data_IF_194713925567
#
_entry.id   IF_194713925567
#
_cell.length_a   1.000
_cell.length_b   1.000
_cell.length_c   1.000
_cell.angle_alpha   90.00
_cell.angle_beta   90.00
_cell.angle_gamma   90.00
#
_symmetry.space_group_name_H-M   'P 1'
#
loop_
_entity.id
_entity.type
_entity.pdbx_description
1 polymer ?
#
# COMPACT_ATOMS: atom_id res chain seq x y z
N UNK A 1 -27.92 -16.43 9.23
CA UNK A 1 -26.77 -17.60 9.69
C UNK A 1 -25.75 -17.68 8.55
N UNK A 2 -26.65 -18.12 7.33
CA UNK A 2 -25.78 -18.89 6.29
C UNK A 2 -24.95 -17.64 5.67
N UNK A 3 -24.81 -16.53 5.26
CA UNK A 3 -24.13 -15.21 4.85
C UNK A 3 -23.13 -14.68 5.79
N UNK A 4 -23.43 -14.80 6.79
CA UNK A 4 -22.27 -14.45 8.23
C UNK A 4 -21.07 -15.87 7.89
N UNK A 5 -21.81 -17.44 7.93
CA UNK A 5 -20.33 -18.47 7.48
C UNK A 5 -19.62 -18.01 6.17
N UNK A 6 -20.49 -17.87 5.19
CA UNK A 6 -20.12 -17.59 3.81
C UNK A 6 -19.14 -16.42 4.22
N UNK A 7 -19.74 -15.26 4.57
CA UNK A 7 -18.04 -13.80 4.81
C UNK A 7 -17.26 -14.47 5.49
N UNK A 8 -17.20 -15.54 6.82
CA UNK A 8 -16.23 -16.02 7.56
C UNK A 8 -15.33 -16.91 6.73
N UNK A 9 -15.57 -17.64 5.95
CA UNK A 9 -15.06 -18.53 5.09
C UNK A 9 -14.38 -17.71 4.52
N UNK A 10 -15.20 -16.91 3.80
CA UNK A 10 -14.33 -16.25 2.69
C UNK A 10 -13.03 -15.21 3.20
N UNK A 11 -13.28 -14.22 4.11
CA UNK A 11 -12.75 -13.75 4.97
C UNK A 11 -10.77 -14.47 5.69
N UNK A 12 -11.12 -15.28 6.10
CA UNK A 12 -10.50 -16.53 6.57
C UNK A 12 -8.89 -16.86 5.04
N UNK A 13 -9.47 -17.25 4.30
CA UNK A 13 -8.65 -17.86 3.18
C UNK A 13 -8.79 -16.40 2.22
N UNK A 14 -7.27 -15.46 1.81
CA UNK A 14 -7.58 -14.51 0.80
C UNK A 14 -7.81 -15.34 -0.63
N UNK A 15 -7.05 -16.45 -1.02
CA UNK A 15 -6.81 -16.66 -2.44
C UNK A 15 -8.17 -17.28 -2.80
N UNK A 16 -9.08 -17.67 -1.86
CA UNK A 16 -10.71 -18.05 -2.87
C UNK A 16 -11.70 -16.84 -2.65
N UNK A 17 -11.19 -15.88 -1.98
CA UNK A 17 -11.64 -14.41 -2.46
C UNK A 17 -11.17 -13.04 -3.23
N UNK A 18 -9.90 -13.55 -3.38
CA UNK A 18 -9.01 -12.46 -4.37
C UNK A 18 -10.10 -11.96 -5.70
N UNK A 19 -10.50 -13.10 -6.52
CA UNK A 19 -11.70 -12.83 -7.53
C UNK A 19 -12.64 -11.40 -6.95
N UNK A 20 -13.05 -11.91 -6.55
CA UNK A 20 -14.45 -10.85 -6.15
C UNK A 20 -14.37 -9.26 -4.77
N UNK A 21 -13.12 -9.93 -4.39
CA UNK A 21 -12.44 -8.91 -3.32
C UNK A 21 -11.50 -7.78 -3.04
N UNK A 22 -10.72 -8.16 -4.44
CA UNK A 22 -9.13 -7.62 -4.34
C UNK A 22 -9.60 -6.13 -4.82
N UNK A 23 -10.79 -5.73 -5.11
CA UNK A 23 -10.70 -4.29 -5.56
C UNK A 23 -9.78 -3.74 -6.98
N UNK A 24 -9.50 -2.63 -7.04
CA UNK A 24 -9.16 -2.22 -8.39
C UNK A 24 -7.48 -2.28 -8.39
N UNK A 25 -7.11 -2.13 -7.05
CA UNK A 25 -6.13 -1.81 -6.34
C UNK A 25 -6.07 -1.68 -4.93
N UNK A 26 -4.62 -0.85 -4.55
CA UNK A 26 -4.21 -0.60 -3.17
C UNK A 26 -3.91 1.46 -3.14
N UNK A 27 -4.30 1.45 -2.04
CA UNK A 27 -3.71 2.74 -1.49
C UNK A 27 -2.73 2.41 -0.27
N UNK A 28 -1.62 2.98 -0.10
CA UNK A 28 -0.65 2.80 1.27
C UNK A 28 -0.78 4.04 1.31
N UNK A 29 -0.80 4.68 2.77
CA UNK A 29 -0.91 5.99 3.69
C UNK A 29 0.87 5.56 4.38
N UNK A 30 1.54 6.29 4.02
CA UNK A 30 2.81 6.43 4.61
C UNK A 30 3.23 8.00 5.08
N UNK A 31 3.58 7.93 6.72
CA UNK A 31 3.95 9.38 6.81
C UNK A 31 5.26 10.01 6.59
N UNK A 32 6.32 9.42 6.93
CA UNK A 32 7.47 9.85 6.57
C UNK A 32 8.52 8.73 5.83
N UNK A 33 9.85 8.90 5.47
CA UNK A 33 10.76 7.79 5.27
C UNK A 33 11.77 8.63 5.82
N UNK A 34 12.32 7.21 6.28
CA UNK A 34 13.76 7.47 7.38
C UNK A 34 14.17 6.44 8.19
N UNK A 35 15.78 7.23 7.39
CA UNK A 35 16.77 5.89 7.50
C UNK A 35 16.45 4.54 9.47
N UNK A 36 16.38 3.53 8.92
CA UNK A 36 16.42 2.97 10.59
C UNK A 36 17.21 3.31 11.66
N UNK A 37 18.44 3.76 11.75
CA UNK A 37 19.37 4.62 12.24
C UNK A 37 18.58 6.31 12.95
N UNK A 38 18.14 6.81 12.28
CA UNK A 38 17.53 8.24 12.91
C UNK A 38 15.90 7.90 13.54
N UNK A 39 15.07 6.50 12.73
CA UNK A 39 13.74 6.19 13.21
C UNK A 39 14.13 5.15 15.02
N UNK A 40 15.21 4.68 15.09
CA UNK A 40 15.45 3.85 16.22
C UNK A 40 15.58 5.22 17.69
N UNK A 41 15.65 6.65 17.31
CA UNK A 41 15.64 7.89 18.03
C UNK A 41 14.24 8.42 18.52
N UNK A 42 13.56 7.64 18.04
CA UNK A 42 11.75 8.08 18.29
C UNK A 42 11.77 7.06 18.93
N UNK A 43 10.83 6.89 20.11
CA UNK A 43 10.18 6.15 20.79
C UNK A 43 8.58 5.94 20.70
N UNK A 44 7.87 7.36 20.73
CA UNK A 44 6.39 6.77 20.16
C UNK A 44 5.73 6.47 18.96
N UNK A 45 6.63 7.83 17.76
CA UNK A 45 6.55 8.09 16.93
C UNK A 45 7.38 7.28 16.14
N UNK A 46 8.04 5.96 15.81
CA UNK A 46 8.41 5.30 15.41
C UNK A 46 7.88 4.30 14.38
N UNK A 47 6.50 4.14 14.55
CA UNK A 47 5.93 2.79 13.82
C UNK A 47 5.13 4.34 12.34
N UNK A 48 5.21 4.86 12.47
CA UNK A 48 4.94 6.13 11.37
C UNK A 48 5.93 6.53 10.35
N UNK A 49 7.82 6.05 10.61
CA UNK A 49 8.70 5.77 9.63
C UNK A 49 8.60 4.76 8.48
N UNK A 50 8.97 4.50 8.16
CA UNK A 50 8.98 3.70 7.01
C UNK A 50 10.72 3.78 6.70
N UNK A 51 11.37 2.89 6.39
CA UNK A 51 12.94 3.01 5.59
C UNK A 51 13.26 3.19 4.11
N UNK A 52 13.65 3.54 3.47
CA UNK A 52 14.14 4.02 2.02
C UNK A 52 14.27 2.69 1.77
N UNK A 53 15.20 1.20 2.40
CA UNK A 53 15.18 -0.08 2.16
C UNK A 53 13.68 -0.61 1.36
N UNK A 54 13.24 -0.43 2.94
CA UNK A 54 12.05 -0.90 3.31
C UNK A 54 10.76 -0.43 2.15
N UNK A 55 10.81 0.52 1.90
CA UNK A 55 10.10 1.47 0.91
C UNK A 55 10.24 0.96 -0.69
N UNK A 56 11.44 0.03 -1.08
CA UNK A 56 12.08 -0.32 -2.11
C UNK A 56 11.90 -1.51 -2.31
N UNK A 57 11.78 -2.33 -1.13
CA UNK A 57 11.43 -3.74 -1.06
C UNK A 57 9.35 -3.91 -1.43
N UNK A 58 9.10 -2.81 -1.11
CA UNK A 58 7.90 -2.73 -1.47
C UNK A 58 7.18 -2.61 -2.52
N UNK A 59 8.20 -1.78 -3.17
CA UNK A 59 8.00 -1.33 -4.67
C UNK A 59 8.14 -2.56 -5.43
N UNK A 60 9.37 -3.14 -5.07
CA UNK A 60 9.99 -4.43 -6.07
C UNK A 60 9.17 -5.43 -5.63
N UNK A 61 8.56 -5.30 -4.59
CA UNK A 61 7.39 -6.53 -4.33
C UNK A 61 6.15 -6.31 -5.05
N UNK A 62 5.34 -5.17 -5.11
CA UNK A 62 4.20 -5.07 -5.88
C UNK A 62 4.73 -4.95 -7.73
N UNK A 63 6.04 -4.60 -8.03
CA UNK A 63 6.27 -4.87 -9.78
C UNK A 63 6.42 -6.47 -9.99
N UNK A 64 7.03 -7.07 -8.85
CA UNK A 64 6.86 -8.56 -9.11
C UNK A 64 5.59 -9.41 -9.10
N UNK A 65 4.73 -8.75 -8.29
CA UNK A 65 3.30 -8.85 -8.45
C UNK A 65 2.41 -8.65 -9.74
N UNK A 66 2.96 -8.29 -10.80
CA UNK A 66 2.53 -7.72 -11.63
C UNK A 66 1.45 -6.54 -11.58
N UNK A 67 1.85 -5.85 -10.58
CA UNK A 67 0.65 -3.85 -9.76
C UNK A 67 1.73 -2.81 -10.43
N UNK A 68 1.09 -2.56 -11.02
CA UNK A 68 1.48 -0.90 -11.44
C UNK A 68 1.84 0.18 -10.54
N UNK A 69 2.93 0.68 -10.19
CA UNK A 69 3.06 1.62 -8.71
C UNK A 69 2.72 2.96 -9.67
N UNK A 70 1.53 3.29 -9.67
CA UNK A 70 1.24 4.67 -10.31
C UNK A 70 0.74 5.89 -9.36
N UNK A 71 0.53 7.10 -9.73
CA UNK A 71 0.33 7.99 -9.19
C UNK A 71 -1.33 7.84 -8.96
N UNK A 72 -1.80 8.90 -7.70
CA UNK A 72 -2.80 9.02 -6.84
C UNK A 72 -4.09 9.74 -8.53
N UNK A 73 -4.00 10.28 -9.56
CA UNK A 73 -4.55 10.99 -10.88
C UNK A 73 -4.27 9.97 -11.86
N UNK A 74 -3.88 9.11 -11.63
CA UNK A 74 -3.78 7.17 -12.44
C UNK A 74 -4.90 7.00 -12.09
N UNK A 75 -4.62 6.71 -11.21
CA UNK A 75 -5.44 5.67 -10.02
C UNK A 75 -7.19 6.03 -10.14
N UNK A 76 -7.71 7.57 -9.83
CA UNK A 76 -8.72 7.98 -10.31
C UNK A 76 -9.11 7.99 -11.62
N UNK A 77 -8.21 8.16 -12.77
CA UNK A 77 -8.65 7.39 -14.41
C UNK A 77 -9.04 5.83 -13.99
N UNK A 78 -8.17 5.34 -13.73
CA UNK A 78 -8.09 3.48 -13.56
C UNK A 78 -9.39 3.46 -13.10
N UNK A 79 -10.27 3.73 -12.14
CA UNK A 79 -11.07 3.39 -11.21
C UNK A 79 -12.31 3.77 -12.20
N UNK A 80 -12.37 4.95 -13.11
CA UNK A 80 -13.79 5.39 -14.01
C UNK A 80 -13.43 4.44 -14.89
N UNK A 81 -12.32 4.01 -15.32
CA UNK A 81 -12.16 2.96 -16.48
C UNK A 81 -12.28 1.06 -16.20
N UNK A 82 -12.44 0.55 -17.56
CA UNK A 82 -12.31 -0.79 -16.65
C UNK A 82 -11.04 -1.45 -16.98
N UNK A 83 -10.21 -0.79 -17.02
CA UNK A 83 -8.76 -1.56 -16.58
C UNK A 83 -8.37 -2.67 -15.84
N UNK A 84 -8.03 -3.91 -16.72
CA UNK A 84 -7.87 -4.89 -15.33
C UNK A 84 -6.84 -4.98 -14.87
N UNK A 85 -5.63 -4.37 -15.28
CA UNK A 85 -4.61 -3.94 -14.64
C UNK A 85 -4.44 -3.46 -13.21
N UNK A 86 -4.08 -4.56 -11.92
CA UNK A 86 -3.70 -4.06 -10.64
C UNK A 86 -3.27 -3.05 -10.30
N UNK A 87 -3.03 -2.17 -9.43
CA UNK A 87 -2.30 -0.85 -9.20
C UNK A 87 -2.04 -0.81 -7.92
N UNK A 88 -1.06 -0.35 -7.53
CA UNK A 88 -0.59 0.60 -6.13
C UNK A 88 -0.78 1.95 -5.73
N UNK A 89 -0.81 3.12 -5.26
CA UNK A 89 -0.73 3.83 -5.02
C UNK A 89 0.04 4.39 -3.22
N UNK A 90 0.81 5.03 -3.69
CA UNK A 90 1.82 5.23 -2.43
C UNK A 90 1.59 6.59 -2.00
N UNK A 91 0.98 6.89 -1.02
CA UNK A 91 0.68 8.76 -0.22
C UNK A 91 2.00 8.51 0.88
N UNK A 92 2.46 9.74 0.79
CA UNK A 92 3.37 10.46 1.81
C UNK A 92 2.44 11.95 2.77
N UNK A 93 1.88 11.60 3.77
CA UNK A 93 1.09 12.50 4.66
C UNK A 93 2.04 13.60 5.28
N UNK A 94 1.60 14.27 5.79
CA UNK A 94 1.70 15.34 7.01
C UNK A 94 2.63 16.40 6.65
N UNK A 95 3.40 16.45 5.59
CA UNK A 95 4.34 16.99 4.62
C UNK A 95 5.96 16.93 5.40
N UNK A 96 6.25 15.80 6.05
CA UNK A 96 7.86 15.59 6.72
C UNK A 96 9.13 16.06 5.50
N UNK A 97 10.00 17.24 6.11
CA UNK A 97 10.81 17.31 5.47
C UNK A 97 11.72 16.15 4.47
N UNK A 98 11.66 14.98 5.13
CA UNK A 98 12.45 13.66 4.98
C UNK A 98 12.40 13.20 3.90
N UNK A 99 10.55 12.75 3.56
CA UNK A 99 10.33 12.72 2.41
C UNK A 99 11.06 13.82 1.41
N UNK A 100 10.92 15.07 0.98
CA UNK A 100 11.67 15.57 0.37
C UNK A 100 13.13 14.95 0.03
N UNK A 101 13.86 15.22 0.84
CA UNK A 101 15.25 15.10 1.56
C UNK A 101 16.31 13.80 1.09
N UNK A 102 15.17 12.68 1.28
CA UNK A 102 15.45 11.23 1.74
C UNK A 102 14.86 10.36 0.18
N UNK A 103 13.33 10.32 0.88
CA UNK A 103 12.60 9.57 -0.40
C UNK A 103 12.43 10.11 -1.98
#
# INVERSE_FOLDING_TARGET
MIKRIKTSIYSRNANLTKRFLSGKGFVFMLHRILPNKERSKYSWNKGLAISPEKLEEWISFFKAQKMDVISLDEALVRCENNDPRKFVVITLDDGYKDNLTIG
#
